data_IF_265477120790
#
_entry.id   IF_265477120790
#
_cell.length_a   1.000
_cell.length_b   1.000
_cell.length_c   1.000
_cell.angle_alpha   90.00
_cell.angle_beta   90.00
_cell.angle_gamma   90.00
#
_symmetry.space_group_name_H-M   'P 1'
#
loop_
_entity.id
_entity.type
_entity.pdbx_description
1 polymer ?
#
# COMPACT_ATOMS: atom_id res chain seq x y z
N UNK A 1 40.85 -48.44 6.28
CA UNK A 1 39.29 -47.83 5.35
C UNK A 1 38.72 -46.77 6.67
N UNK A 2 39.26 -45.62 6.10
CA UNK A 2 38.45 -44.34 6.09
C UNK A 2 36.48 -44.70 5.57
N UNK A 3 35.68 -45.08 6.41
CA UNK A 3 34.27 -44.75 5.86
C UNK A 3 34.04 -43.13 5.70
N UNK A 4 34.09 -42.91 4.55
CA UNK A 4 33.66 -41.91 4.36
C UNK A 4 31.86 -41.88 4.60
N UNK A 5 31.77 -41.26 5.47
CA UNK A 5 29.98 -41.06 6.06
C UNK A 5 29.66 -40.06 5.08
N UNK A 6 29.54 -40.06 4.06
CA UNK A 6 28.63 -39.10 3.16
C UNK A 6 27.24 -38.85 4.32
N UNK A 7 27.10 -37.63 4.80
CA UNK A 7 26.15 -36.94 5.30
C UNK A 7 25.85 -36.03 3.99
N UNK A 8 25.01 -36.63 2.81
CA UNK A 8 24.90 -35.91 2.00
C UNK A 8 23.67 -35.24 2.48
N UNK A 9 23.94 -33.85 2.72
CA UNK A 9 23.26 -33.03 2.94
C UNK A 9 21.93 -32.68 1.39
N UNK A 10 20.33 -33.13 2.00
CA UNK A 10 19.61 -32.92 0.42
C UNK A 10 19.73 -31.29 0.55
N UNK A 11 19.80 -31.38 -1.17
CA UNK A 11 19.74 -29.88 -1.93
C UNK A 11 18.32 -29.48 -1.47
N UNK A 12 18.15 -28.29 -0.94
CA UNK A 12 16.92 -27.59 -0.17
C UNK A 12 16.32 -27.24 -1.79
N UNK A 13 16.88 -27.08 -3.16
CA UNK A 13 16.40 -26.99 -4.25
C UNK A 13 15.46 -27.74 -4.73
N UNK A 14 15.41 -29.07 -3.99
CA UNK A 14 15.06 -30.55 -4.35
C UNK A 14 13.64 -30.66 -3.75
N UNK A 15 13.74 -29.53 -2.02
CA UNK A 15 12.36 -29.40 -1.55
C UNK A 15 11.75 -28.20 -2.18
N UNK A 16 11.99 -27.07 -2.40
CA UNK A 16 11.47 -26.16 -3.24
C UNK A 16 10.92 -26.57 -4.44
N UNK A 17 11.69 -27.20 -5.56
CA UNK A 17 11.18 -27.22 -6.46
C UNK A 17 9.85 -28.44 -6.68
N UNK A 18 9.53 -28.82 -5.44
CA UNK A 18 7.89 -30.04 -5.41
C UNK A 18 7.35 -29.22 -5.18
N UNK A 19 7.13 -27.61 -4.79
CA UNK A 19 6.25 -27.07 -4.81
C UNK A 19 4.71 -27.54 -4.15
N UNK A 20 4.93 -28.79 -3.34
CA UNK A 20 4.26 -29.52 -2.57
C UNK A 20 4.05 -28.78 -0.94
N UNK A 21 4.76 -28.48 -0.44
CA UNK A 21 4.79 -27.86 0.89
C UNK A 21 3.86 -26.64 1.66
N UNK A 22 3.20 -26.48 2.45
CA UNK A 22 3.04 -25.41 2.96
C UNK A 22 3.42 -24.22 2.92
N UNK A 23 4.74 -24.24 3.66
CA UNK A 23 5.79 -23.01 3.61
C UNK A 23 6.53 -22.38 2.28
N UNK A 24 6.37 -23.54 1.06
CA UNK A 24 6.90 -23.13 -0.47
C UNK A 24 5.37 -22.24 -1.03
N UNK A 25 4.17 -22.58 0.07
CA UNK A 25 2.93 -21.96 -0.93
C UNK A 25 1.88 -21.33 -0.08
N UNK A 26 2.70 -20.36 1.06
CA UNK A 26 2.31 -19.58 1.65
C UNK A 26 1.87 -18.76 1.46
N UNK A 27 2.67 -18.43 0.36
CA UNK A 27 1.93 -16.59 -0.39
C UNK A 27 2.10 -17.04 -1.87
N UNK A 28 0.55 -17.12 -2.51
CA UNK A 28 -0.05 -17.49 -3.53
C UNK A 28 0.46 -16.63 -4.52
N UNK A 29 1.29 -14.99 -4.23
CA UNK A 29 1.76 -14.29 -5.34
C UNK A 29 2.98 -14.54 -5.93
N UNK A 30 3.81 -15.96 -5.55
CA UNK A 30 4.90 -16.34 -5.79
C UNK A 30 5.17 -17.26 -6.79
N UNK A 31 6.07 -17.19 -7.69
CA UNK A 31 6.34 -17.92 -8.37
C UNK A 31 7.49 -18.76 -8.89
N UNK A 32 7.41 -20.17 -9.44
CA UNK A 32 9.04 -20.81 -9.37
C UNK A 32 10.08 -20.07 -9.90
N UNK A 33 11.19 -19.95 -9.33
CA UNK A 33 12.55 -19.42 -9.93
C UNK A 33 13.42 -19.10 -9.06
N UNK A 34 15.01 -18.61 -9.75
CA UNK A 34 16.31 -19.19 -8.89
C UNK A 34 15.94 -17.48 -7.74
N UNK A 35 15.29 -16.84 -7.91
CA UNK A 35 15.20 -15.71 -7.01
C UNK A 35 14.14 -15.74 -5.95
N UNK A 36 13.30 -16.75 -6.39
CA UNK A 36 11.85 -17.35 -5.73
C UNK A 36 12.78 -18.30 -4.40
N UNK A 37 13.87 -19.26 -4.87
CA UNK A 37 14.14 -20.04 -4.45
C UNK A 37 15.16 -19.42 -3.45
N UNK A 38 15.87 -18.34 -3.38
CA UNK A 38 16.71 -17.63 -2.41
C UNK A 38 15.67 -16.75 -1.39
N UNK A 39 14.82 -16.57 -1.94
CA UNK A 39 13.87 -15.81 -0.98
C UNK A 39 13.34 -17.05 0.11
N UNK A 40 13.30 -18.10 -0.49
CA UNK A 40 12.69 -19.41 0.53
C UNK A 40 13.62 -19.42 1.30
N UNK A 41 14.76 -19.86 0.46
CA UNK A 41 16.21 -20.47 2.12
C UNK A 41 16.07 -18.80 2.87
N UNK A 42 16.24 -17.88 2.25
CA UNK A 42 15.79 -16.65 3.43
C UNK A 42 15.11 -16.54 4.53
N UNK A 43 13.97 -16.81 3.77
CA UNK A 43 12.84 -16.71 4.86
C UNK A 43 12.78 -18.26 6.01
N UNK A 44 13.17 -19.31 5.83
CA UNK A 44 13.73 -20.45 6.60
C UNK A 44 14.56 -20.20 7.48
N UNK A 45 15.78 -19.27 7.01
CA UNK A 45 16.84 -19.07 8.00
C UNK A 45 16.41 -17.89 8.79
N UNK A 46 15.51 -16.77 8.52
CA UNK A 46 15.13 -15.73 9.07
C UNK A 46 14.10 -16.43 10.07
N UNK A 47 12.83 -17.38 9.66
CA UNK A 47 12.25 -17.21 11.29
C UNK A 47 12.98 -18.70 11.69
N UNK A 48 14.18 -19.26 11.64
CA UNK A 48 14.53 -20.26 12.40
C UNK A 48 16.00 -19.52 13.44
N UNK A 49 15.79 -18.53 13.21
CA UNK A 49 17.09 -17.58 13.79
C UNK A 49 16.45 -15.90 14.20
N UNK A 50 15.70 -15.52 13.85
CA UNK A 50 15.57 -13.93 13.71
C UNK A 50 14.38 -13.48 14.86
N UNK A 51 13.33 -14.71 14.73
CA UNK A 51 11.86 -14.49 15.27
C UNK A 51 12.28 -14.27 16.84
N UNK A 52 13.62 -14.89 17.28
CA UNK A 52 13.35 -14.47 18.85
C UNK A 52 13.89 -12.68 19.25
N UNK A 53 13.77 -11.81 17.95
CA UNK A 53 14.42 -10.47 18.32
C UNK A 53 12.73 -9.87 18.83
N UNK A 54 11.90 -10.73 18.21
CA UNK A 54 9.97 -10.05 18.76
C UNK A 54 10.14 -10.25 20.55
N UNK A 55 9.23 -9.49 21.25
CA UNK A 55 9.34 -9.80 22.29
C UNK A 55 8.47 -11.30 22.84
N UNK A 56 9.33 -11.66 23.72
CA UNK A 56 9.03 -13.53 23.77
C UNK A 56 7.47 -13.61 23.92
N UNK A 57 6.74 -12.89 24.71
CA UNK A 57 5.11 -13.03 24.92
C UNK A 57 4.70 -13.20 23.41
N UNK A 58 5.09 -12.06 22.80
CA UNK A 58 4.04 -11.92 21.62
C UNK A 58 4.66 -12.98 20.83
N UNK A 59 6.13 -13.17 20.81
CA UNK A 59 6.42 -14.50 19.84
C UNK A 59 5.56 -15.75 20.22
N UNK A 60 5.41 -16.30 21.14
CA UNK A 60 4.86 -17.03 22.01
C UNK A 60 3.48 -17.44 21.47
N UNK A 61 3.09 -15.85 21.34
CA UNK A 61 1.11 -16.36 21.13
C UNK A 61 0.89 -16.18 19.87
N UNK A 62 2.25 -16.05 18.92
CA UNK A 62 1.95 -16.16 17.29
C UNK A 62 2.36 -17.61 17.15
N UNK A 63 3.50 -18.38 17.75
CA UNK A 63 3.66 -19.25 17.73
C UNK A 63 2.75 -20.70 18.54
N UNK A 64 1.98 -20.21 19.32
CA UNK A 64 0.84 -21.14 20.09
C UNK A 64 -0.64 -20.30 19.04
N UNK A 65 -0.56 -19.37 18.06
CA UNK A 65 -1.84 -19.85 17.30
C UNK A 65 -2.98 -18.42 17.83
N UNK A 66 -2.61 -18.36 19.52
CA UNK A 66 -3.30 -16.69 19.69
C UNK A 66 -3.09 -15.96 18.63
N UNK A 67 -2.23 -15.36 18.01
CA UNK A 67 -2.37 -14.06 17.58
C UNK A 67 -1.69 -14.17 15.63
N UNK A 68 -1.91 -14.01 14.95
CA UNK A 68 -1.23 -14.01 13.35
C UNK A 68 -0.32 -12.40 13.58
N UNK A 69 1.08 -12.37 13.16
CA UNK A 69 2.01 -11.31 13.43
C UNK A 69 1.78 -11.63 11.72
N UNK A 70 1.36 -10.57 10.96
CA UNK A 70 1.54 -10.37 9.05
C UNK A 70 2.90 -10.51 8.97
N UNK A 71 3.01 -10.68 7.63
CA UNK A 71 4.31 -10.64 6.90
C UNK A 71 5.68 -10.71 7.74
N UNK A 72 5.72 -11.82 8.80
CA UNK A 72 6.85 -12.21 9.10
C UNK A 72 7.45 -13.61 7.94
N UNK A 73 8.73 -13.60 8.14
CA UNK A 73 9.86 -12.97 8.59
C UNK A 73 10.62 -11.16 8.32
N UNK A 74 9.92 -11.02 7.57
CA UNK A 74 10.32 -9.56 6.89
C UNK A 74 9.69 -8.53 7.18
N UNK A 75 8.34 -8.42 7.98
CA UNK A 75 8.03 -7.83 9.12
C UNK A 75 9.17 -6.81 10.20
N UNK A 76 9.91 -8.31 9.94
CA UNK A 76 11.27 -7.76 11.56
C UNK A 76 11.96 -6.61 10.65
N UNK A 77 11.79 -6.37 9.27
CA UNK A 77 12.69 -5.16 8.79
C UNK A 77 11.83 -3.74 8.10
N UNK A 78 11.00 -4.70 7.68
CA UNK A 78 10.40 -3.68 6.20
C UNK A 78 9.07 -3.37 6.45
N UNK A 79 8.25 -2.43 6.74
CA UNK A 79 6.68 -2.16 7.34
C UNK A 79 5.56 -2.52 6.20
N UNK A 80 4.55 -2.72 6.77
CA UNK A 80 3.45 -3.34 5.91
C UNK A 80 3.47 -2.24 4.31
N UNK A 81 2.15 -1.55 4.65
CA UNK A 81 1.79 -1.04 3.71
C UNK A 81 1.27 0.58 3.78
N UNK A 82 1.44 0.84 2.47
CA UNK A 82 1.11 2.88 2.48
C UNK A 82 0.94 2.99 1.05
N UNK A 83 -0.14 3.93 0.94
CA UNK A 83 -0.51 4.59 -0.08
C UNK A 83 0.54 6.18 0.09
N UNK A 84 0.25 6.60 -1.49
CA UNK A 84 1.54 7.64 -1.96
C UNK A 84 0.87 9.05 -2.41
N UNK A 85 1.01 9.93 -1.99
CA UNK A 85 0.78 11.62 -2.87
C UNK A 85 1.62 11.05 -4.39
N UNK A 86 0.80 10.59 -5.21
CA UNK A 86 1.33 10.80 -6.80
C UNK A 86 1.50 12.64 -7.13
N UNK A 87 0.78 13.76 -6.29
CA UNK A 87 1.15 14.70 -6.52
C UNK A 87 2.65 15.20 -5.95
N UNK A 88 2.82 14.49 -4.95
CA UNK A 88 4.33 14.66 -4.66
C UNK A 88 5.29 14.13 -5.55
N UNK A 89 4.84 12.96 -6.38
CA UNK A 89 6.19 12.01 -7.13
C UNK A 89 6.37 13.44 -8.25
N UNK A 90 4.90 13.89 -8.84
CA UNK A 90 4.92 14.75 -9.89
C UNK A 90 5.07 16.23 -9.72
N UNK A 91 5.21 16.76 -8.37
CA UNK A 91 6.43 17.99 -8.10
C UNK A 91 7.90 17.58 -7.85
N UNK A 92 8.32 16.73 -7.86
CA UNK A 92 9.48 16.14 -7.16
C UNK A 92 10.02 15.29 -8.19
N UNK A 93 9.84 14.65 -8.99
CA UNK A 93 9.96 13.32 -9.81
C UNK A 93 10.55 12.34 -9.32
N UNK A 94 11.08 11.38 -9.64
CA UNK A 94 11.54 10.35 -9.42
C UNK A 94 12.93 9.98 -8.80
N UNK A 95 13.18 10.18 -7.54
CA UNK A 95 14.49 10.23 -6.98
C UNK A 95 14.85 8.43 -6.12
N UNK A 96 15.36 7.78 -6.87
CA UNK A 96 16.03 6.29 -6.31
C UNK A 96 17.69 6.82 -6.19
N UNK A 97 18.33 5.25 -5.35
CA UNK A 97 19.40 5.44 -5.07
C UNK A 97 20.31 5.30 -5.83
N UNK A 98 19.90 4.87 -7.39
CA UNK A 98 20.71 4.82 -8.49
C UNK A 98 20.66 6.01 -9.50
N UNK A 99 19.62 6.29 -9.77
CA UNK A 99 19.06 7.55 -10.73
C UNK A 99 17.73 8.53 -9.72
N UNK A 100 18.33 10.03 -10.22
CA UNK A 100 16.86 11.18 -9.90
C UNK A 100 15.92 11.51 -11.77
N UNK A 101 15.49 11.73 -11.75
CA UNK A 101 14.57 11.91 -12.77
C UNK A 101 14.25 13.52 -12.30
N UNK A 102 13.76 14.34 -13.41
CA UNK A 102 12.97 15.51 -13.15
C UNK A 102 11.74 15.32 -13.11
N UNK A 103 10.61 16.55 -12.66
CA UNK A 103 9.30 16.30 -12.78
C UNK A 103 8.85 15.72 -14.47
N UNK A 104 8.02 14.60 -14.85
CA UNK A 104 7.43 14.82 -15.86
C UNK A 104 6.76 16.03 -16.66
N UNK A 105 6.95 15.75 -17.76
CA UNK A 105 6.19 17.05 -19.24
C UNK A 105 5.54 16.47 -20.32
N UNK A 106 5.41 14.71 -20.17
CA UNK A 106 5.10 13.94 -21.14
C UNK A 106 4.43 12.85 -20.90
N UNK A 107 2.78 12.58 -21.16
CA UNK A 107 2.26 11.51 -20.70
C UNK A 107 3.05 10.12 -20.03
N UNK A 108 3.84 9.31 -21.57
CA UNK A 108 4.21 8.11 -21.10
C UNK A 108 5.79 8.77 -20.20
N UNK A 109 6.12 9.98 -19.72
CA UNK A 109 7.26 10.32 -18.88
C UNK A 109 6.42 9.89 -17.32
N UNK A 110 4.83 10.52 -17.35
CA UNK A 110 3.99 10.19 -16.34
C UNK A 110 3.52 8.60 -15.93
N UNK A 111 3.30 8.34 -16.96
CA UNK A 111 3.16 6.61 -16.46
C UNK A 111 4.23 6.02 -15.92
N UNK A 112 5.49 5.89 -16.81
CA UNK A 112 6.82 5.67 -16.38
C UNK A 112 6.82 5.90 -14.98
N UNK A 113 6.59 7.36 -14.29
CA UNK A 113 6.80 7.41 -12.90
C UNK A 113 6.30 6.78 -12.22
N UNK A 114 4.96 7.02 -12.48
CA UNK A 114 3.69 6.19 -11.85
C UNK A 114 4.11 4.66 -11.42
N UNK A 115 4.48 3.89 -12.35
CA UNK A 115 4.93 2.60 -12.62
C UNK A 115 6.45 2.25 -11.70
N UNK A 116 7.14 2.99 -11.77
CA UNK A 116 8.46 2.66 -11.39
C UNK A 116 8.39 3.46 -9.76
N UNK A 117 7.69 4.14 -9.67
CA UNK A 117 7.66 4.50 -8.01
C UNK A 117 6.94 3.52 -7.47
N UNK A 118 6.14 2.90 -8.06
CA UNK A 118 5.29 1.36 -7.53
C UNK A 118 5.86 0.23 -7.22
N UNK A 119 6.83 0.01 -8.42
CA UNK A 119 7.87 -0.83 -8.37
C UNK A 119 8.98 -0.89 -7.18
N UNK A 120 9.47 0.32 -7.44
CA UNK A 120 10.87 0.38 -6.35
C UNK A 120 10.07 0.29 -4.61
N UNK A 121 9.24 1.05 -4.69
CA UNK A 121 8.91 1.03 -3.44
C UNK A 121 8.12 -0.21 -2.80
N UNK A 122 7.83 -1.43 -3.48
CA UNK A 122 7.74 -2.84 -3.16
C UNK A 122 9.23 -2.96 -2.35
N UNK A 123 10.19 -2.69 -2.66
CA UNK A 123 11.32 -2.85 -1.79
C UNK A 123 11.54 -2.11 -0.56
N UNK A 124 10.53 -1.37 -0.02
CA UNK A 124 10.43 -0.76 1.19
C UNK A 124 9.08 -1.14 1.84
N UNK A 125 8.70 -1.87 1.43
CA UNK A 125 7.27 -2.23 1.87
C UNK A 125 6.92 -3.99 1.64
N UNK A 126 6.30 -4.53 2.61
CA UNK A 126 5.46 -6.02 2.24
C UNK A 126 4.62 -6.27 2.06
N UNK A 127 3.80 -5.18 2.21
CA UNK A 127 2.19 -4.87 1.26
C UNK A 127 1.97 -4.32 0.44
N UNK A 128 0.45 -4.02 0.08
CA UNK A 128 0.42 -3.06 -0.92
C UNK A 128 0.70 -1.89 -0.72
N UNK A 129 1.01 -1.07 -2.29
CA UNK A 129 1.26 0.51 -2.26
C UNK A 129 0.04 1.09 -3.62
N UNK A 130 -0.52 1.90 -2.92
CA UNK A 130 -1.75 2.41 -3.48
C UNK A 130 -0.97 4.11 -4.03
N UNK A 131 -1.98 4.33 -5.24
CA UNK A 131 -2.25 5.96 -5.60
C UNK A 131 -3.99 5.99 -5.29
N UNK A 132 -3.87 7.25 -5.32
CA UNK A 132 -5.30 7.74 -5.60
C UNK A 132 -5.51 9.04 -6.65
N UNK A 133 -7.06 8.72 -7.52
CA UNK A 133 -6.66 10.00 -8.24
C UNK A 133 -6.04 10.12 -9.22
N UNK A 134 -5.06 8.74 -10.01
CA UNK A 134 -4.34 8.76 -10.93
C UNK A 134 -4.93 9.41 -12.18
N UNK A 135 -6.34 9.27 -12.34
CA UNK A 135 -6.57 9.46 -13.32
C UNK A 135 -6.62 10.99 -13.91
N UNK A 136 -7.28 11.57 -12.63
CA UNK A 136 -7.24 12.81 -12.83
C UNK A 136 -5.71 13.93 -12.82
N UNK A 137 -4.77 13.34 -12.08
CA UNK A 137 -3.19 13.47 -12.61
C UNK A 137 -3.04 13.27 -13.94
N UNK A 138 -3.61 12.57 -14.08
CA UNK A 138 -3.26 12.38 -15.69
C UNK A 138 -3.33 12.92 -16.83
N UNK A 139 -4.50 13.90 -16.53
CA UNK A 139 -5.16 14.37 -17.36
C UNK A 139 -4.37 15.79 -17.63
N UNK A 140 -3.68 16.67 -17.61
CA UNK A 140 -2.53 17.62 -17.88
C UNK A 140 -1.50 16.94 -18.61
N UNK A 141 -1.49 15.69 -18.75
CA UNK A 141 -0.32 15.23 -19.77
C UNK A 141 -1.34 14.78 -21.35
N UNK A 142 -2.24 14.36 -20.60
CA UNK A 142 -3.08 14.04 -21.81
C UNK A 142 -3.51 15.21 -22.53
N UNK A 143 -3.84 16.43 -22.44
CA UNK A 143 -4.40 17.44 -22.52
C UNK A 143 -3.38 18.78 -23.41
N UNK A 144 -2.64 18.23 -22.42
CA UNK A 144 -0.90 19.02 -23.47
C UNK A 144 -0.14 18.35 -24.40
N UNK A 145 -0.10 17.07 -24.27
CA UNK A 145 0.15 16.32 -25.55
C UNK A 145 -0.42 16.09 -26.44
N UNK A 146 -1.95 16.42 -26.46
CA UNK A 146 -3.25 16.08 -27.41
C UNK A 146 -3.49 14.97 -27.81
N UNK A 147 -3.17 13.94 -26.75
CA UNK A 147 -3.40 12.51 -27.28
C UNK A 147 -4.94 12.27 -27.88
N UNK A 148 -4.70 11.43 -28.91
CA UNK A 148 -5.63 10.86 -29.02
C UNK A 148 -6.19 9.02 -27.94
N UNK A 149 -7.56 8.90 -28.12
CA UNK A 149 -8.02 7.69 -27.54
C UNK A 149 -6.82 6.15 -27.43
N UNK A 150 -6.60 5.84 -28.56
CA UNK A 150 -6.10 5.16 -29.02
C UNK A 150 -4.03 5.37 -28.24
N UNK A 151 -3.29 6.02 -27.68
CA UNK A 151 -2.07 6.95 -27.58
C UNK A 151 -2.62 6.86 -26.07
N UNK A 152 -3.82 7.32 -25.69
CA UNK A 152 -4.14 7.04 -23.95
C UNK A 152 -3.69 5.84 -23.61
N UNK A 153 -4.82 4.75 -24.46
CA UNK A 153 -4.75 3.16 -23.91
C UNK A 153 -3.83 2.65 -24.61
N UNK A 154 -2.63 2.85 -25.28
CA UNK A 154 -1.55 2.56 -25.33
C UNK A 154 -0.63 2.64 -24.14
N UNK A 155 -0.53 3.42 -23.57
CA UNK A 155 0.02 3.74 -22.67
C UNK A 155 -0.42 3.49 -21.34
N UNK A 156 -1.41 3.14 -21.24
CA UNK A 156 -2.46 2.53 -20.11
C UNK A 156 -1.76 0.84 -20.22
N UNK A 157 -2.14 0.44 -21.17
CA UNK A 157 -1.44 -1.39 -21.38
C UNK A 157 -0.33 -1.14 -20.99
N UNK A 158 0.48 -0.22 -20.99
CA UNK A 158 2.28 -0.13 -21.14
C UNK A 158 2.33 0.01 -19.44
N UNK A 159 1.50 0.92 -18.80
CA UNK A 159 1.18 1.02 -16.97
C UNK A 159 0.68 -0.46 -16.50
N UNK A 160 -0.14 -1.14 -17.08
CA UNK A 160 -1.00 -2.16 -16.57
C UNK A 160 0.05 -3.39 -16.37
N UNK A 161 0.57 -3.73 -18.05
CA UNK A 161 1.29 -4.70 -18.28
C UNK A 161 2.71 -5.02 -17.55
N UNK A 162 3.66 -3.34 -17.35
CA UNK A 162 4.68 -3.08 -16.25
C UNK A 162 4.18 -3.45 -14.50
N UNK A 163 3.26 -3.21 -14.37
CA UNK A 163 3.08 -3.41 -13.00
C UNK A 163 2.08 -5.16 -12.87
N UNK A 164 2.37 -5.86 -13.79
CA UNK A 164 2.23 -7.17 -13.69
C UNK A 164 3.46 -8.12 -13.81
N UNK A 165 4.50 -7.81 -14.22
CA UNK A 165 5.68 -8.35 -13.85
C UNK A 165 6.32 -9.00 -12.76
N UNK A 166 7.07 -9.77 -12.49
CA UNK A 166 7.67 -10.24 -11.43
C UNK A 166 8.78 -9.43 -11.18
N UNK A 167 8.71 -8.20 -10.97
CA UNK A 167 9.95 -7.71 -10.66
C UNK A 167 10.22 -7.44 -8.83
N UNK A 168 9.23 -7.99 -7.66
CA UNK A 168 9.24 -7.85 -6.49
C UNK A 168 10.35 -8.96 -6.22
N UNK A 169 11.20 -8.83 -5.17
CA UNK A 169 11.97 -10.30 -4.31
C UNK A 169 10.77 -11.23 -4.55
N UNK A 170 11.87 -12.92 -4.64
CA UNK A 170 11.23 -13.53 -4.63
C UNK A 170 10.06 -13.95 -5.86
N UNK A 171 10.45 -13.72 -7.22
CA UNK A 171 9.39 -13.29 -8.38
C UNK A 171 7.88 -13.34 -7.75
N UNK A 172 7.89 -11.87 -7.18
CA UNK A 172 6.67 -11.50 -7.31
C UNK A 172 6.53 -10.49 -7.80
N UNK A 173 5.08 -9.78 -8.06
CA UNK A 173 4.32 -9.43 -9.18
C UNK A 173 4.20 -7.78 -7.90
N UNK A 174 4.24 -6.91 -8.17
CA UNK A 174 4.07 -5.81 -7.55
C UNK A 174 2.80 -5.82 -6.65
N UNK A 175 2.33 -5.67 -5.55
CA UNK A 175 1.12 -5.07 -4.94
C UNK A 175 0.76 -4.10 -4.91
N UNK A 176 -0.02 -4.10 -6.21
CA UNK A 176 -0.61 -2.19 -6.58
C UNK A 176 -1.63 -2.30 -6.14
N UNK A 177 -2.50 -0.39 -5.76
CA UNK A 177 -3.75 -0.38 -5.91
C UNK A 177 -3.91 0.81 -6.80
N UNK A 178 -4.82 0.91 -7.33
CA UNK A 178 -5.50 2.61 -7.61
C UNK A 178 -6.90 2.77 -7.26
N UNK A 179 -7.03 3.73 -6.34
CA UNK A 179 -8.42 4.23 -5.88
C UNK A 179 -8.58 4.90 -7.39
N UNK A 180 -9.57 4.85 -8.00
CA UNK A 180 -10.28 6.14 -8.97
C UNK A 180 -11.01 6.52 -8.68
N UNK A 181 -11.00 7.37 -8.29
CA UNK A 181 -12.17 8.22 -7.48
C UNK A 181 -13.49 9.07 -8.70
N UNK A 182 -13.19 9.12 -9.77
CA UNK A 182 -14.47 9.99 -10.87
C UNK A 182 -14.35 11.27 -10.03
N UNK A 183 -15.45 11.36 -10.67
CA UNK A 183 -16.27 12.93 -10.05
C UNK A 183 -16.98 12.59 -8.65
N UNK A 184 -16.84 11.61 -7.49
CA UNK A 184 -16.87 11.84 -6.36
C UNK A 184 -16.44 12.65 -5.40
N UNK A 185 -14.86 12.98 -5.11
CA UNK A 185 -15.03 14.21 -4.20
C UNK A 185 -14.74 15.24 -4.87
N UNK A 186 -15.89 15.95 -4.79
CA UNK A 186 -15.96 17.13 -5.51
C UNK A 186 -15.41 18.49 -5.05
N UNK A 187 -15.09 18.58 -3.53
CA UNK A 187 -14.31 19.48 -3.00
C UNK A 187 -12.70 19.10 -3.38
N UNK A 188 -11.87 18.08 -3.36
CA UNK A 188 -11.01 17.77 -3.82
C UNK A 188 -10.82 18.25 -5.26
N UNK A 189 -11.57 17.74 -5.71
CA UNK A 189 -11.73 18.68 -7.59
C UNK A 189 -11.82 19.92 -7.78
N UNK A 190 -12.09 20.48 -6.76
CA UNK A 190 -12.32 21.85 -6.64
C UNK A 190 -11.16 22.54 -5.90
N UNK A 191 -10.69 21.66 -5.45
CA UNK A 191 -9.66 22.16 -4.03
C UNK A 191 -8.00 22.41 -4.41
N UNK A 192 -7.71 20.90 -4.89
CA UNK A 192 -6.92 20.70 -5.50
C UNK A 192 -6.19 20.61 -6.49
N UNK A 193 -5.03 20.90 -7.13
CA UNK A 193 -4.39 21.27 -8.17
C UNK A 193 -3.73 20.23 -9.09
N UNK A 194 -3.77 20.33 -10.68
CA UNK A 194 -3.38 19.38 -11.33
C UNK A 194 -1.98 19.60 -10.99
N UNK A 195 -0.77 18.63 -11.19
CA UNK A 195 0.61 18.84 -11.16
C UNK A 195 1.36 18.71 -12.54
N UNK A 196 2.23 19.46 -12.93
CA UNK A 196 2.84 19.56 -14.48
C UNK A 196 4.04 19.99 -14.87
N UNK A 197 5.57 19.39 -15.23
CA UNK A 197 6.63 20.06 -14.69
C UNK A 197 7.27 20.62 -13.55
N UNK A 198 6.48 19.78 -12.59
CA UNK A 198 6.70 19.87 -10.95
C UNK A 198 6.03 21.27 -10.30
N UNK A 199 4.78 21.95 -11.18
CA UNK A 199 4.19 22.61 -10.51
C UNK A 199 2.91 22.83 -10.79
N UNK A 200 2.01 23.27 -9.97
CA UNK A 200 0.34 23.60 -9.52
C UNK A 200 0.30 24.05 -10.67
N UNK A 201 -0.90 23.82 -11.50
CA UNK A 201 -1.70 24.69 -12.87
C UNK A 201 -3.00 25.40 -12.12
N UNK A 202 -3.89 24.05 -13.00
CA UNK A 202 -5.53 24.09 -13.25
C UNK A 202 -6.11 23.34 -11.92
N UNK A 203 -6.95 23.30 -11.34
CA UNK A 203 -7.87 22.40 -10.30
C UNK A 203 -7.68 21.31 -11.09
N UNK A 204 -8.10 20.24 -10.36
CA UNK A 204 -7.86 18.86 -11.11
C UNK A 204 -9.44 18.59 -11.66
N UNK A 205 -10.49 19.18 -11.42
CA UNK A 205 -11.63 19.27 -12.27
C UNK A 205 -12.06 19.35 -13.44
N UNK A 206 -11.13 20.44 -13.71
CA UNK A 206 -10.80 20.93 -14.65
C UNK A 206 -10.58 19.58 -16.00
N UNK A 207 -9.53 18.60 -15.33
CA UNK A 207 -9.72 18.06 -16.40
C UNK A 207 -10.28 16.48 -16.77
N UNK A 208 -11.67 17.09 -16.48
CA UNK A 208 -12.66 15.94 -16.68
C UNK A 208 -12.93 15.22 -17.83
N UNK A 209 -12.58 15.80 -19.32
CA UNK A 209 -12.39 14.63 -20.11
C UNK A 209 -11.25 13.77 -20.21
N UNK A 210 -10.05 14.19 -20.18
CA UNK A 210 -9.14 13.28 -19.61
C UNK A 210 -8.87 12.31 -19.01
N UNK A 211 -9.62 12.46 -17.62
CA UNK A 211 -9.79 11.66 -16.60
C UNK A 211 -10.54 10.64 -17.04
N UNK A 212 -11.84 11.01 -17.76
CA UNK A 212 -13.12 10.18 -18.82
C UNK A 212 -11.97 9.45 -19.48
N UNK A 213 -11.23 10.06 -20.15
CA UNK A 213 -10.85 8.86 -21.74
C UNK A 213 -9.97 7.70 -20.88
N UNK A 214 -9.26 8.43 -19.19
CA UNK A 214 -8.41 7.42 -19.08
C UNK A 214 -9.26 6.33 -18.29
N UNK A 215 -10.12 6.83 -17.67
CA UNK A 215 -11.17 5.44 -17.08
C UNK A 215 -11.40 4.76 -18.14
N UNK A 216 -11.93 4.99 -19.39
CA UNK A 216 -12.49 4.56 -20.49
C UNK A 216 -11.33 3.16 -21.10
N UNK A 217 -10.06 3.63 -21.50
CA UNK A 217 -9.06 3.02 -21.47
C UNK A 217 -8.35 1.89 -20.44
N UNK A 218 -8.46 2.59 -19.64
CA UNK A 218 -8.25 1.45 -18.55
C UNK A 218 -9.04 0.61 -18.01
N UNK A 219 -10.53 0.31 -18.20
CA UNK A 219 -11.32 -0.48 -18.62
C UNK A 219 -11.20 -1.19 -19.47
N UNK A 220 -11.22 -1.09 -20.53
CA UNK A 220 -10.86 -1.38 -22.07
C UNK A 220 -9.73 -2.89 -22.05
N UNK A 221 -8.54 -2.01 -21.09
CA UNK A 221 -7.66 -3.34 -20.93
C UNK A 221 -7.76 -4.19 -19.99
N UNK A 222 -8.72 -4.19 -19.14
CA UNK A 222 -8.98 -4.74 -18.11
C UNK A 222 -10.23 -5.94 -18.28
N UNK A 223 -10.89 -4.81 -19.24
CA UNK A 223 -11.76 -6.15 -20.02
C UNK A 223 -11.32 -7.52 -20.79
N UNK A 224 -10.16 -6.80 -21.47
CA UNK A 224 -9.30 -7.52 -22.51
C UNK A 224 -8.71 -8.37 -21.76
N UNK A 225 -7.65 -8.08 -20.98
CA UNK A 225 -7.13 -8.95 -20.23
C UNK A 225 -5.24 -9.58 -20.71
N UNK A 226 -4.89 -10.38 -20.50
CA UNK A 226 -3.57 -10.24 -21.29
C UNK A 226 -4.00 -11.00 -22.49
N UNK A 227 -2.58 -11.32 -23.43
CA UNK A 227 -2.37 -11.66 -25.10
C UNK A 227 -3.37 -13.04 -24.90
N UNK A 228 -3.50 -14.33 -23.61
CA UNK A 228 -4.55 -15.08 -23.42
C UNK A 228 -5.93 -14.49 -22.52
N UNK A 229 -6.27 -13.28 -22.57
CA UNK A 229 -7.60 -13.22 -22.25
C UNK A 229 -7.57 -13.48 -20.52
N UNK A 230 -6.55 -13.49 -20.28
CA UNK A 230 -5.96 -13.37 -18.14
C UNK A 230 -6.68 -12.79 -17.64
N UNK A 231 -7.35 -12.82 -16.67
CA UNK A 231 -7.29 -11.15 -16.01
C UNK A 231 -6.05 -10.47 -15.22
N UNK A 232 -5.89 -9.13 -15.29
CA UNK A 232 -4.83 -8.53 -14.22
C UNK A 232 -5.21 -8.72 -12.98
N UNK A 233 -4.24 -8.81 -12.24
CA UNK A 233 -4.44 -9.11 -10.64
C UNK A 233 -4.08 -7.42 -10.26
N UNK A 234 -3.18 -6.91 -10.65
CA UNK A 234 -2.71 -5.89 -10.54
C UNK A 234 -2.73 -4.20 -11.70
N UNK A 235 -2.81 -2.82 -11.39
CA UNK A 235 -3.24 -2.44 -9.96
C UNK A 235 -4.91 -3.15 -9.43
N UNK A 236 -5.30 -3.39 -8.16
CA UNK A 236 -6.67 -3.44 -7.61
C UNK A 236 -6.88 -2.50 -8.56
N UNK A 237 -8.18 -2.47 -9.37
CA UNK A 237 -8.85 -1.16 -9.19
C UNK A 237 -9.86 -0.84 -8.47
N UNK A 238 -9.99 0.08 -7.79
CA UNK A 238 -11.01 0.38 -6.80
C UNK A 238 -11.67 2.07 -7.19
N UNK A 239 -13.29 1.72 -7.42
CA UNK A 239 -13.95 2.81 -8.11
C UNK A 239 -14.38 2.97 -6.84
N UNK A 240 -14.60 4.50 -6.61
CA UNK A 240 -15.95 5.43 -5.97
C UNK A 240 -17.26 5.14 -6.47
N UNK A 241 -18.00 4.31 -5.89
CA UNK A 241 -19.01 4.00 -6.54
C UNK A 241 -20.39 4.70 -7.13
N UNK A 242 -20.33 5.57 -5.74
CA UNK A 242 -21.38 6.79 -5.68
C UNK A 242 -21.17 8.03 -6.48
N UNK A 243 -19.71 8.14 -7.17
CA UNK A 243 -19.77 8.66 -8.50
C UNK A 243 -20.30 8.73 -9.19
N UNK A 244 -20.79 10.50 -10.30
CA UNK A 244 -21.85 10.37 -10.47
C UNK A 244 -21.88 10.36 -12.29
N UNK A 245 -20.18 10.11 -12.39
CA UNK A 245 -19.96 9.64 -14.11
C UNK A 245 -20.24 8.62 -14.77
N UNK A 246 -20.42 7.31 -13.50
CA UNK A 246 -20.42 6.24 -13.65
C UNK A 246 -21.90 6.10 -14.32
N UNK A 247 -22.93 6.59 -13.45
CA UNK A 247 -24.42 6.51 -13.76
C UNK A 247 -25.06 7.41 -15.02
N UNK A 248 -24.34 8.81 -15.15
CA UNK A 248 -24.75 10.00 -15.82
C UNK A 248 -23.74 10.05 -17.13
N UNK A 249 -22.77 9.37 -17.09
CA UNK A 249 -21.98 9.07 -18.69
C UNK A 249 -22.47 7.41 -19.25
N UNK A 250 -23.26 7.63 -20.23
CA UNK A 250 -23.55 5.95 -20.64
C UNK A 250 -22.51 5.59 -21.27
N UNK A 251 -21.31 5.31 -21.81
CA UNK A 251 -19.76 4.88 -22.52
C UNK A 251 -19.23 4.77 -21.11
N UNK A 252 -18.90 5.73 -20.02
CA UNK A 252 -18.49 5.02 -18.73
C UNK A 252 -19.43 3.80 -17.67
N UNK A 253 -20.79 3.89 -17.82
CA UNK A 253 -21.45 2.91 -17.13
C UNK A 253 -21.11 1.77 -18.09
N UNK A 254 -21.11 1.94 -19.14
CA UNK A 254 -21.04 0.36 -20.10
C UNK A 254 -19.87 -0.01 -20.16
N UNK A 255 -18.79 0.69 -19.77
CA UNK A 255 -17.44 0.29 -20.26
C UNK A 255 -17.28 -0.50 -18.76
N UNK A 256 -17.36 0.15 -17.53
CA UNK A 256 -17.31 -0.20 -15.62
C UNK A 256 -18.29 -1.22 -15.62
N UNK A 257 -19.54 -1.75 -16.49
CA UNK A 257 -20.66 -2.88 -15.69
C UNK A 257 -20.45 -3.91 -16.74
N UNK A 258 -20.38 -3.97 -18.31
CA UNK A 258 -19.60 -4.93 -18.90
C UNK A 258 -18.46 -5.40 -18.47
N UNK A 259 -17.29 -5.16 -17.89
CA UNK A 259 -15.93 -5.37 -17.62
C UNK A 259 -16.34 -6.10 -16.30
N UNK A 260 -17.03 -5.24 -15.49
CA UNK A 260 -17.44 -6.26 -14.56
C UNK A 260 -18.49 -7.61 -14.49
N UNK A 261 -19.32 -7.47 -15.17
CA UNK A 261 -20.27 -9.15 -15.82
C UNK A 261 -19.03 -10.03 -16.01
N UNK A 262 -17.95 -9.38 -17.15
CA UNK A 262 -17.08 -10.09 -17.67
C UNK A 262 -15.94 -10.85 -17.02
N UNK A 263 -15.13 -9.79 -15.87
CA UNK A 263 -14.00 -10.54 -14.96
C UNK A 263 -14.22 -10.29 -13.52
N UNK A 264 -15.08 -9.81 -13.10
CA UNK A 264 -15.56 -9.71 -11.64
C UNK A 264 -14.78 -8.36 -10.91
N UNK A 265 -14.28 -7.64 -11.85
CA UNK A 265 -13.66 -6.12 -11.43
C UNK A 265 -14.88 -5.33 -11.49
N UNK A 266 -15.17 -4.66 -10.58
CA UNK A 266 -13.84 -3.58 -9.83
C UNK A 266 -13.93 -3.97 -8.33
N UNK A 267 -12.98 -3.72 -7.51
CA UNK A 267 -13.48 -2.75 -6.16
C UNK A 267 -14.11 -1.81 -5.75
N UNK A 268 -15.46 -2.21 -5.22
CA UNK A 268 -16.61 -0.93 -4.94
C UNK A 268 -16.00 0.06 -3.68
N UNK A 269 -15.51 0.96 -3.75
CA UNK A 269 -16.09 1.76 -2.65
C UNK A 269 -17.33 2.52 -2.58
N UNK A 270 -17.78 2.43 -1.24
CA UNK A 270 -19.41 3.08 -1.04
C UNK A 270 -20.11 4.47 -0.61
N UNK A 271 -19.19 5.64 -0.85
CA UNK A 271 -18.82 7.05 -0.23
C UNK A 271 -20.13 7.43 0.08
N UNK A 272 -21.09 6.70 0.19
CA UNK A 272 -22.28 6.92 1.15
C UNK A 272 -22.09 6.65 2.66
N UNK A 273 -21.28 5.90 2.88
CA UNK A 273 -20.75 5.52 4.18
C UNK A 273 -19.36 6.04 4.45
N UNK A 274 -18.28 5.82 3.72
CA UNK A 274 -17.18 6.58 3.71
C UNK A 274 -17.19 8.34 2.92
N UNK A 275 -16.83 9.23 3.90
CA UNK A 275 -16.40 10.55 3.12
C UNK A 275 -16.02 9.88 2.10
N UNK A 276 -16.24 10.67 0.68
CA UNK A 276 -15.26 10.43 -0.31
C UNK A 276 -13.83 11.75 -0.59
N UNK A 277 -14.40 12.86 0.21
CA UNK A 277 -12.76 14.07 0.05
C UNK A 277 -12.16 13.57 1.69
N UNK A 278 -12.55 12.19 2.43
CA UNK A 278 -11.65 12.42 3.32
C UNK A 278 -10.54 10.30 3.13
N UNK A 279 -11.82 10.05 2.39
CA UNK A 279 -11.56 7.93 2.37
C UNK A 279 -11.14 7.22 1.36
N UNK A 280 -9.69 7.13 1.22
CA UNK A 280 -9.39 6.67 0.09
C UNK A 280 -8.92 5.05 0.44
N UNK A 281 -9.33 3.85 -0.22
CA UNK A 281 -8.92 2.51 -0.26
C UNK A 281 -7.40 2.43 -0.49
N UNK A 282 -6.51 2.37 0.94
CA UNK A 282 -5.19 2.46 1.01
C UNK A 282 -4.95 1.11 0.97
N UNK A 283 -4.62 0.37 0.13
CA UNK A 283 -4.11 -0.79 0.26
C UNK A 283 -4.80 -2.34 0.91
N UNK A 284 -5.54 -2.15 2.01
CA UNK A 284 -5.80 -3.32 3.21
C UNK A 284 -7.10 -3.29 3.34
N UNK A 285 -7.84 -2.58 2.53
CA UNK A 285 -9.47 -2.19 3.07
C UNK A 285 -9.32 -1.32 4.46
N UNK A 286 -7.88 -0.60 5.18
CA UNK A 286 -8.12 0.22 5.85
C UNK A 286 -9.02 1.75 5.27
N UNK A 287 -10.26 1.84 6.12
CA UNK A 287 -10.96 2.74 5.83
C UNK A 287 -10.22 3.90 7.14
N UNK A 288 -9.42 4.87 6.82
CA UNK A 288 -9.20 5.74 8.15
C UNK A 288 -10.59 6.68 8.69
N UNK A 289 -10.68 6.46 9.47
CA UNK A 289 -11.81 7.23 10.05
C UNK A 289 -11.43 8.69 11.08
N UNK A 290 -11.52 9.92 10.42
CA UNK A 290 -11.04 11.19 10.91
C UNK A 290 -11.44 11.15 12.20
N UNK A 291 -12.29 10.98 12.65
CA UNK A 291 -12.95 10.99 14.03
C UNK A 291 -11.77 10.36 15.19
N UNK A 292 -11.45 9.21 14.65
CA UNK A 292 -10.83 8.16 15.39
C UNK A 292 -8.81 8.70 15.72
N UNK A 293 -8.90 8.93 14.22
CA UNK A 293 -7.27 10.22 14.16
C UNK A 293 -7.85 11.06 14.98
N UNK A 294 -8.13 12.07 15.21
CA UNK A 294 -8.51 13.33 16.14
C UNK A 294 -8.91 12.72 17.61
N UNK A 295 -9.29 11.90 18.27
CA UNK A 295 -9.47 10.68 19.76
C UNK A 295 -7.81 10.42 19.76
N UNK A 296 -6.98 9.71 18.89
CA UNK A 296 -6.33 9.10 18.70
C UNK A 296 -4.91 10.46 19.45
N UNK A 297 -5.10 11.64 18.57
CA UNK A 297 -3.70 12.78 18.37
C UNK A 297 -4.47 13.90 19.74
N UNK A 298 -5.80 13.90 20.58
CA UNK A 298 -6.16 14.71 21.37
C UNK A 298 -5.73 14.01 22.62
N UNK A 299 -5.98 12.38 22.60
CA UNK A 299 -5.72 11.81 23.69
C UNK A 299 -4.43 11.20 24.52
N UNK A 300 -3.36 11.67 24.14
CA UNK A 300 -1.72 11.62 24.81
C UNK A 300 -1.29 11.93 25.76
N UNK A 301 -1.18 11.32 26.88
CA UNK A 301 -0.87 11.39 28.32
C UNK A 301 0.41 12.70 28.42
N UNK A 302 0.33 13.91 29.28
CA UNK A 302 1.08 14.30 29.81
C UNK A 302 2.04 13.43 30.77
N UNK A 303 3.23 13.43 30.34
CA UNK A 303 4.54 12.96 31.65
C UNK A 303 5.56 12.04 30.86
N UNK A 304 6.74 13.14 31.02
CA UNK A 304 7.76 13.41 31.50
C UNK A 304 8.43 14.23 32.00
N UNK A 305 9.48 14.41 32.86
CA UNK A 305 9.51 15.75 33.47
C UNK A 305 11.19 15.96 32.90
N UNK A 306 11.50 17.31 31.90
CA UNK A 306 12.59 17.69 31.80
C UNK A 306 12.12 19.66 31.08
N UNK A 307 12.91 20.47 32.23
CA UNK A 307 13.33 21.13 32.01
C UNK A 307 12.04 22.26 31.25
N UNK A 308 11.69 23.19 31.68
CA UNK A 308 10.18 24.46 31.37
C UNK A 308 10.82 25.28 30.43
N UNK A 309 11.78 25.37 29.76
CA UNK A 309 11.93 26.22 29.06
C UNK A 309 12.41 25.74 27.13
N UNK A 310 12.70 24.60 27.27
CA UNK A 310 13.11 23.55 25.92
C UNK A 310 11.26 23.28 25.47
N UNK A 311 10.41 23.01 26.47
CA UNK A 311 9.20 22.38 26.00
C UNK A 311 8.37 23.07 25.06
N UNK A 312 8.46 25.22 25.54
CA UNK A 312 7.86 25.87 24.93
C UNK A 312 8.39 26.41 23.48
N UNK A 313 9.79 26.09 23.47
CA UNK A 313 10.04 26.08 21.98
C UNK A 313 10.43 24.67 21.16
N UNK A 314 9.70 23.32 21.66
CA UNK A 314 9.37 22.51 20.71
C UNK A 314 8.04 22.06 20.36
N UNK A 315 7.32 22.77 21.76
CA UNK A 315 5.77 23.06 21.50
C UNK A 315 5.59 24.23 20.23
N UNK A 316 6.29 25.01 20.22
CA UNK A 316 5.97 26.13 18.83
C UNK A 316 6.24 26.15 17.68
N UNK A 317 8.01 24.91 17.96
CA UNK A 317 8.68 24.32 16.85
C UNK A 317 7.47 23.21 15.74
N UNK A 318 6.43 22.33 16.97
CA UNK A 318 5.65 21.61 16.44
C UNK A 318 4.45 22.38 16.14
N UNK A 319 4.13 22.77 17.14
CA UNK A 319 2.89 23.71 16.20
C UNK A 319 3.06 24.67 14.72
N UNK A 320 4.31 25.00 14.29
CA UNK A 320 5.49 25.99 13.42
C UNK A 320 5.20 24.95 12.07
N UNK A 321 5.88 23.74 12.93
CA UNK A 321 5.72 22.43 11.61
C UNK A 321 4.31 21.95 11.45
N UNK A 322 4.06 21.98 12.15
CA UNK A 322 2.49 21.55 11.40
C UNK A 322 1.74 22.90 10.94
N UNK A 323 1.62 23.87 11.19
CA UNK A 323 1.17 24.49 10.53
C UNK A 323 2.15 24.97 9.11
N UNK A 324 3.13 24.75 8.72
CA UNK A 324 3.68 24.72 7.60
C UNK A 324 3.26 23.50 6.62
N UNK A 325 3.10 22.41 7.77
CA UNK A 325 2.11 21.38 6.54
C UNK A 325 0.56 21.38 6.62
N UNK A 326 0.31 22.70 7.80
CA UNK A 326 -1.29 22.89 6.95
C UNK A 326 -1.35 23.75 5.85
N UNK A 327 -0.25 24.60 5.76
CA UNK A 327 -0.27 25.67 4.46
C UNK A 327 0.33 25.10 3.59
N UNK A 328 0.54 23.87 3.14
CA UNK A 328 0.90 23.36 1.69
C UNK A 328 -0.22 22.93 1.00
N UNK A 329 -1.24 22.61 1.38
CA UNK A 329 -2.42 22.18 0.71
C UNK A 329 -3.79 22.22 1.58
N UNK A 330 -4.90 22.72 0.66
CA UNK A 330 -6.26 22.59 1.16
C UNK A 330 -6.66 21.03 1.87
N UNK A 331 -6.79 21.55 3.15
CA UNK A 331 -7.32 20.50 4.69
C UNK A 331 -5.94 20.56 5.42
N UNK A 332 -4.56 20.96 4.74
CA UNK A 332 -3.53 20.53 5.83
C UNK A 332 -2.82 19.62 6.24
N UNK A 333 -2.87 19.00 7.84
CA UNK A 333 -2.86 17.40 8.38
C UNK A 333 -3.75 16.61 7.62
N UNK A 334 -4.32 17.11 7.37
CA UNK A 334 -6.36 16.54 7.32
C UNK A 334 -6.27 16.44 5.66
N UNK A 335 -5.36 16.70 4.66
CA UNK A 335 -5.15 15.93 3.34
C UNK A 335 -4.53 14.69 3.22
N UNK A 336 -4.01 13.82 4.55
CA UNK A 336 -3.90 12.85 4.73
C UNK A 336 -4.25 11.24 4.26
N UNK A 337 -5.43 11.07 3.49
CA UNK A 337 -5.65 9.81 3.14
C UNK A 337 -4.91 9.24 2.22
N UNK A 338 -4.11 10.10 1.32
CA UNK A 338 -2.96 9.94 0.33
C UNK A 338 -1.67 9.69 0.83
N UNK A 339 -1.66 9.69 2.25
CA UNK A 339 -0.11 9.60 3.01
C UNK A 339 -0.48 8.59 3.91
N UNK A 340 -1.15 7.24 3.82
CA UNK A 340 -1.78 6.61 4.71
C UNK A 340 -1.54 5.02 4.64
N UNK A 341 -1.30 4.54 5.74
CA UNK A 341 -0.91 3.24 5.84
C UNK A 341 -0.96 2.67 7.01
N UNK A 342 -0.65 1.14 6.92
CA UNK A 342 -0.57 0.21 7.96
C UNK A 342 1.73 0.33 8.52
N UNK A 343 2.08 0.58 9.33
CA UNK A 343 3.05 -0.13 9.77
C UNK A 343 3.46 -1.33 10.34
N UNK A 344 2.39 -2.28 10.75
CA UNK A 344 2.18 -3.62 10.47
C UNK A 344 0.98 -4.38 10.85
N UNK A 345 0.41 -5.50 10.66
CA UNK A 345 -0.97 -5.89 10.99
C UNK A 345 -0.63 -7.22 11.86
N UNK A 346 -1.43 -7.19 12.92
CA UNK A 346 -1.46 -8.58 14.13
C UNK A 346 -3.08 -9.31 13.57
N UNK A 347 -3.77 -10.11 14.12
CA UNK A 347 -4.71 -11.21 14.08
C UNK A 347 -4.64 -11.85 14.37
N UNK A 348 -6.15 -11.73 15.76
CA UNK A 348 -6.29 -12.40 17.12
C UNK A 348 -7.33 -13.29 16.05
N UNK A 349 -6.78 -14.95 16.63
CA UNK A 349 -7.80 -16.05 16.63
C UNK A 349 -8.68 -16.10 17.57
N UNK A 350 -10.02 -15.74 16.72
CA UNK A 350 -11.26 -15.69 17.60
C UNK A 350 -11.77 -17.22 17.69
N UNK A 351 -11.35 -17.71 16.43
CA UNK A 351 -11.86 -19.42 16.93
C UNK A 351 -11.10 -20.00 18.00
N UNK A 352 -9.41 -19.69 17.96
CA UNK A 352 -8.94 -20.71 18.86
C UNK A 352 -9.38 -19.66 20.34
N UNK A 353 -9.88 -18.83 21.03
CA UNK A 353 -10.65 -18.25 21.64
C UNK A 353 -11.57 -18.59 22.41
N UNK A 354 -12.38 -18.85 21.13
CA UNK A 354 -13.83 -19.87 21.66
C UNK A 354 -13.81 -20.98 22.42
N UNK A 355 -13.02 -21.76 21.43
CA UNK A 355 -12.66 -23.10 21.53
C UNK A 355 -11.92 -23.29 23.11
N UNK A 356 -11.09 -22.08 23.64
CA UNK A 356 -10.65 -22.18 24.92
C UNK A 356 -11.66 -21.74 25.81
N UNK A 357 -12.43 -20.98 25.41
CA UNK A 357 -13.66 -20.76 26.47
C UNK A 357 -14.77 -21.69 26.76
N UNK A 358 -14.72 -22.64 25.90
CA UNK A 358 -15.86 -23.85 26.26
C UNK A 358 -17.53 -23.56 26.17
N UNK A 359 -18.07 -22.41 25.50
CA UNK A 359 -19.01 -21.96 25.84
C UNK A 359 -18.80 -20.92 26.76
N UNK A 360 -18.39 -20.33 28.13
CA UNK A 360 -18.14 -19.84 28.75
C UNK A 360 -17.74 -17.88 28.40
N UNK A 361 -18.82 -17.50 28.46
CA UNK A 361 -18.88 -15.87 27.88
C UNK A 361 -17.91 -15.19 28.39
N UNK A 362 -17.63 -14.91 29.90
CA UNK A 362 -16.84 -14.31 30.96
C UNK A 362 -15.93 -14.77 30.74
N UNK A 363 -15.27 -16.24 30.59
CA UNK A 363 -14.01 -16.36 30.30
C UNK A 363 -13.71 -16.12 28.62
N UNK A 364 -14.36 -16.23 27.72
CA UNK A 364 -14.42 -15.57 26.38
C UNK A 364 -13.11 -14.07 26.42
N UNK A 365 -14.52 -13.29 26.92
CA UNK A 365 -13.77 -11.94 27.14
C UNK A 365 -12.87 -11.81 27.94
N UNK A 366 -12.21 -12.54 28.71
CA UNK A 366 -10.75 -12.85 29.46
C UNK A 366 -9.29 -12.63 28.87
N UNK A 367 -9.78 -13.65 27.95
CA UNK A 367 -8.52 -14.65 27.13
C UNK A 367 -8.89 -13.61 26.08
N UNK A 368 -9.72 -12.86 25.21
CA UNK A 368 -9.59 -11.57 24.57
C UNK A 368 -9.28 -10.44 24.97
N UNK A 369 -9.43 -10.34 26.14
CA UNK A 369 -8.43 -9.10 26.62
C UNK A 369 -6.93 -9.17 26.79
N UNK A 370 -6.59 -10.50 27.37
CA UNK A 370 -5.32 -10.81 27.50
C UNK A 370 -4.67 -11.04 25.89
N UNK A 371 -5.42 -11.45 24.97
CA UNK A 371 -4.72 -11.48 23.40
C UNK A 371 -4.77 -9.95 23.15
N UNK A 372 -5.77 -8.91 23.36
CA UNK A 372 -5.89 -7.74 22.69
C UNK A 372 -4.31 -7.10 23.40
N UNK A 373 -4.07 -7.41 24.85
CA UNK A 373 -2.81 -6.78 25.08
C UNK A 373 -1.59 -6.92 24.44
N UNK A 374 -1.20 -8.83 24.20
CA UNK A 374 -0.31 -9.07 23.31
C UNK A 374 -0.06 -8.51 22.17
N UNK A 375 -1.22 -8.02 21.40
CA UNK A 375 -1.57 -7.14 19.95
C UNK A 375 -1.08 -5.96 20.44
N UNK A 376 -1.50 -4.87 21.35
CA UNK A 376 -0.88 -3.88 21.36
C UNK A 376 0.83 -4.05 21.91
N UNK A 377 0.92 -4.76 22.64
CA UNK A 377 2.78 -4.81 22.50
C UNK A 377 2.76 -5.59 21.80
N UNK A 378 3.03 -5.96 20.67
CA UNK A 378 3.43 -6.13 18.86
C UNK A 378 3.12 -5.06 17.96
N UNK A 379 2.56 -4.77 18.25
CA UNK A 379 2.11 -2.94 16.92
C UNK A 379 3.24 -1.71 17.32
N UNK A 380 3.33 -1.87 19.32
CA UNK A 380 4.31 -0.79 20.26
C UNK A 380 5.70 -1.42 19.14
N UNK A 381 6.12 -2.94 19.58
CA UNK A 381 7.15 -3.23 19.14
C UNK A 381 7.75 -2.78 17.76
N UNK A 382 7.19 -3.11 16.91
CA UNK A 382 7.30 -3.06 15.60
C UNK A 382 7.42 -1.61 14.99
N UNK A 383 6.49 -0.77 15.74
CA UNK A 383 6.07 1.02 15.82
C UNK A 383 7.71 1.19 16.14
N UNK A 384 7.81 0.83 17.44
CA UNK A 384 9.73 1.33 18.16
C UNK A 384 10.42 1.16 17.37
N UNK A 385 10.85 -0.35 16.38
CA UNK A 385 11.80 -1.06 15.86
C UNK A 385 12.24 -0.19 14.70
N UNK A 386 10.72 0.25 13.36
CA UNK A 386 11.02 0.61 12.37
C UNK A 386 11.48 2.27 12.43
N UNK A 387 10.58 2.81 13.59
CA UNK A 387 11.33 4.44 14.10
C UNK A 387 13.20 3.88 14.43
N UNK A 388 13.51 3.41 15.33
CA UNK A 388 14.74 2.91 15.47
C UNK A 388 15.66 2.52 14.15
N UNK A 389 14.89 2.08 13.11
CA UNK A 389 15.89 1.32 12.21
C UNK A 389 16.17 2.18 11.44
N UNK A 390 14.73 3.26 11.42
CA UNK A 390 14.83 4.61 9.85
C UNK A 390 16.09 5.34 10.73
N UNK A 391 16.13 5.57 11.96
CA UNK A 391 17.34 6.24 12.26
C UNK A 391 18.32 6.07 12.67
N UNK A 392 18.68 5.15 12.62
CA UNK A 392 20.23 4.10 12.62
C UNK A 392 20.74 3.95 11.46
N UNK A 393 20.26 3.88 10.33
CA UNK A 393 20.23 3.14 8.82
C UNK A 393 19.71 4.21 8.08
N UNK A 394 19.66 5.46 7.71
CA UNK A 394 18.99 6.51 7.49
C UNK A 394 19.32 5.65 5.38
N UNK A 395 20.52 5.09 5.21
CA UNK A 395 21.02 4.87 3.93
C UNK A 395 20.01 3.88 3.33
N UNK A 396 19.51 2.76 4.47
CA UNK A 396 18.75 1.75 3.76
C UNK A 396 17.27 2.00 3.79
N UNK A 397 17.15 3.17 4.46
CA UNK A 397 15.41 3.50 4.59
C UNK A 397 14.97 4.82 3.93
N UNK A 398 15.80 4.99 3.03
CA UNK A 398 16.23 6.83 2.46
C UNK A 398 14.70 6.55 1.58
N UNK A 399 14.26 5.81 1.20
CA UNK A 399 12.69 5.67 0.52
C UNK A 399 11.49 6.20 1.01
N UNK A 400 11.58 5.96 2.87
CA UNK A 400 10.52 5.78 3.43
C UNK A 400 10.50 7.07 3.98
N UNK A 401 11.65 7.86 3.86
CA UNK A 401 12.12 9.07 4.85
C UNK A 401 11.49 10.48 4.09
#
# INVERSE_FOLDING_TARGET
MVEVIETHRKDPLEEYAKWNDLDVNENANRYMGPTGFFSYLLENYMNSTLLELMPKPVLKAHLDGYIYVHKLPYSLYIPYCTGHSIARVLEKGLKTPTIISRPARHFDTYVDHVANYLITLQHYFTGAQAFSSVEWYAGPFIRKDKLSYDQVKQQIQRLIFNLNYPTRVGMQTPFTNFTTTLDAPRKMLEGDYAIYDGKKIEPLGEYYEEAKTFILALTDILYHGDMYGQPFTFPIPTLMVTAKMIWEEPEVFEAIFKTAAHRGSFYWLNTRIVDPDASFAMCCRINIDKNELLYAYNSRPKGLGLNFSLKKDIEEQKEESLKRIEQQRFGGLWAMPDITGSVNVTTVNLPRIALEAKGDDDRFWEIFDEVLYLVRMSEEWFRRRYLSLMNKYPGIYAMIK
#
